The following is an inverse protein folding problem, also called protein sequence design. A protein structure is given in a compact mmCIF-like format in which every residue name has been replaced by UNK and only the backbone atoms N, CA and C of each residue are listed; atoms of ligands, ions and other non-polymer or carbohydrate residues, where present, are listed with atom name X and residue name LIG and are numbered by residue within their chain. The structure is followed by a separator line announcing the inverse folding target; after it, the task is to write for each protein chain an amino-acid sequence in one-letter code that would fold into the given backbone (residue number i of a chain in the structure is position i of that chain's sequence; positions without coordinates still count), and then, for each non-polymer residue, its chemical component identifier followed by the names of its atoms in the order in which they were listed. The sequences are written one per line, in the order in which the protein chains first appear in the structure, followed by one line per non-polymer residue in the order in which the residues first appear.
data_IF_963032619616
#
_entry.id   IF_963032619616
#
_cell.length_a   1.000
_cell.length_b   1.000
_cell.length_c   1.000
_cell.angle_alpha   90.00
_cell.angle_beta   90.00
_cell.angle_gamma   90.00
#
_symmetry.space_group_name_H-M   'P 1'
#
loop_
_entity.id
_entity.type
_entity.pdbx_description
1 polymer ?
#
# COMPACT_ATOMS: atom_id res chain seq x y z
N UNK A 1 62.88 -68.40 -0.60
CA UNK A 1 61.71 -69.56 0.07
C UNK A 1 61.01 -68.05 0.14
N UNK A 2 60.09 -68.28 -0.36
CA UNK A 2 58.27 -68.02 0.08
C UNK A 2 57.96 -66.92 0.36
N UNK A 3 57.23 -65.99 0.21
CA UNK A 3 55.77 -66.36 -0.90
C UNK A 3 55.56 -64.71 -0.99
N UNK A 4 54.74 -64.92 -2.12
CA UNK A 4 54.40 -63.29 -2.41
C UNK A 4 52.82 -63.65 -1.66
N UNK A 5 51.81 -62.67 -1.36
CA UNK A 5 50.66 -62.43 -1.50
C UNK A 5 50.25 -60.92 -1.29
N UNK A 6 50.06 -60.32 -2.37
CA UNK A 6 49.48 -59.04 -2.69
C UNK A 6 47.33 -59.32 -1.98
N UNK A 7 47.16 -58.20 -1.17
CA UNK A 7 45.77 -57.64 -0.71
C UNK A 7 45.86 -56.90 -1.65
N UNK A 8 44.23 -57.00 -2.55
CA UNK A 8 43.46 -56.35 -3.82
C UNK A 8 43.16 -55.24 -3.26
N UNK A 9 43.30 -53.78 -4.26
CA UNK A 9 42.62 -52.35 -4.11
C UNK A 9 41.16 -52.54 -3.92
N UNK A 10 40.66 -52.54 -2.77
CA UNK A 10 39.20 -52.23 -2.48
C UNK A 10 38.68 -50.86 -2.49
N UNK A 11 38.74 -50.10 -3.84
CA UNK A 11 38.76 -48.99 -4.16
C UNK A 11 36.42 -48.95 -4.13
N UNK A 12 36.32 -48.69 -2.60
CA UNK A 12 34.67 -48.63 -2.83
C UNK A 12 34.71 -46.98 -3.12
N UNK A 13 33.97 -46.76 -4.41
CA UNK A 13 33.42 -45.32 -5.02
C UNK A 13 32.24 -44.87 -4.11
N UNK A 14 32.53 -43.96 -3.12
CA UNK A 14 31.46 -43.80 -2.78
C UNK A 14 30.60 -42.47 -3.78
N UNK A 15 29.69 -43.28 -4.40
CA UNK A 15 28.75 -42.12 -5.36
C UNK A 15 27.93 -41.07 -4.27
N UNK A 16 28.30 -40.02 -4.26
CA UNK A 16 27.60 -38.59 -3.51
C UNK A 16 26.14 -38.40 -4.26
N UNK A 17 25.69 -39.13 -4.35
CA UNK A 17 24.35 -38.31 -4.89
C UNK A 17 23.88 -37.23 -4.16
N UNK A 18 24.32 -35.74 -4.51
CA UNK A 18 23.93 -34.35 -4.68
C UNK A 18 22.22 -35.05 -5.24
N UNK A 19 21.67 -34.82 -4.21
CA UNK A 19 20.20 -34.47 -4.37
C UNK A 19 19.76 -33.18 -4.39
N UNK A 20 19.91 -32.68 -5.75
CA UNK A 20 19.49 -30.87 -6.30
C UNK A 20 18.18 -31.27 -6.07
N UNK A 21 17.09 -30.82 -4.60
CA UNK A 21 16.05 -30.43 -4.43
C UNK A 21 15.88 -29.07 -4.89
N UNK A 22 15.41 -29.09 -6.20
CA UNK A 22 15.03 -28.09 -7.24
C UNK A 22 13.81 -28.07 -6.08
N UNK A 23 13.37 -26.67 -4.94
CA UNK A 23 12.34 -26.07 -5.18
C UNK A 23 11.91 -25.64 -6.09
N UNK A 24 10.79 -26.16 -6.67
CA UNK A 24 9.89 -25.30 -7.50
C UNK A 24 9.42 -24.16 -6.32
N UNK A 25 9.45 -22.93 -6.63
CA UNK A 25 8.70 -22.50 -5.77
C UNK A 25 7.91 -21.89 -6.87
N UNK A 26 6.99 -22.53 -6.60
CA UNK A 26 5.06 -22.30 -6.66
C UNK A 26 4.85 -21.56 -5.86
N UNK A 27 5.71 -20.26 -6.19
CA UNK A 27 5.40 -18.76 -5.96
C UNK A 27 4.43 -18.42 -6.90
N UNK A 28 2.92 -18.41 -6.32
CA UNK A 28 1.96 -18.02 -6.91
C UNK A 28 2.29 -16.61 -8.04
N UNK A 29 2.05 -16.42 -9.07
CA UNK A 29 2.78 -14.90 -9.78
C UNK A 29 1.21 -14.11 -9.31
N UNK A 30 1.66 -13.46 -8.17
CA UNK A 30 -0.24 -12.84 -7.90
C UNK A 30 0.34 -11.11 -8.19
N UNK A 31 0.30 -11.35 -9.48
CA UNK A 31 0.66 -10.22 -10.97
C UNK A 31 -0.57 -11.41 -11.86
N UNK A 32 -0.76 -12.42 -12.34
CA UNK A 32 -1.44 -12.98 -12.81
C UNK A 32 -2.67 -12.62 -12.59
N UNK A 33 -3.89 -12.19 -13.22
CA UNK A 33 -5.33 -11.75 -13.25
C UNK A 33 -6.09 -13.21 -13.22
N UNK A 34 -5.78 -14.52 -12.64
CA UNK A 34 -6.76 -15.65 -13.07
C UNK A 34 -7.79 -15.49 -12.43
N UNK A 35 -7.88 -14.79 -11.03
CA UNK A 35 -8.63 -14.27 -10.20
C UNK A 35 -8.86 -12.99 -9.55
N UNK A 36 -8.28 -12.28 -10.18
CA UNK A 36 -8.05 -10.65 -9.94
C UNK A 36 -9.61 -10.47 -10.38
N UNK A 37 -10.19 -9.69 -9.30
CA UNK A 37 -11.38 -9.09 -9.49
C UNK A 37 -11.37 -7.11 -8.98
N UNK A 38 -9.75 -7.07 -8.66
CA UNK A 38 -9.74 -5.63 -8.75
C UNK A 38 -8.20 -5.73 -8.22
N UNK A 39 -7.63 -4.35 -9.20
CA UNK A 39 -6.08 -3.87 -9.13
C UNK A 39 -6.28 -3.09 -8.57
N UNK A 40 -4.45 -3.16 -7.61
CA UNK A 40 -3.91 -2.18 -6.91
C UNK A 40 -3.13 -1.38 -6.97
N UNK A 41 -3.17 -0.44 -7.71
CA UNK A 41 -1.79 0.37 -8.06
C UNK A 41 -1.44 1.51 -6.65
N UNK A 42 -0.38 1.06 -6.60
CA UNK A 42 0.44 2.59 -5.49
C UNK A 42 0.90 3.56 -6.08
N UNK A 43 0.37 4.93 -6.03
CA UNK A 43 1.26 5.80 -6.79
C UNK A 43 2.09 6.28 -6.50
N UNK A 44 2.12 6.87 -4.82
CA UNK A 44 2.77 6.93 -3.84
C UNK A 44 2.55 7.70 -3.16
N UNK A 45 3.28 8.29 -1.67
CA UNK A 45 2.74 8.73 -0.84
C UNK A 45 1.36 8.27 -0.40
N UNK A 46 0.18 8.60 -0.08
CA UNK A 46 -0.76 8.57 0.08
C UNK A 46 -1.68 8.11 -0.76
N UNK A 47 -1.21 8.29 -2.11
CA UNK A 47 -2.10 8.20 -3.76
C UNK A 47 -2.08 6.68 -4.02
N UNK A 48 -3.35 6.08 -4.02
CA UNK A 48 -3.83 4.50 -4.78
C UNK A 48 -4.91 4.76 -5.80
N UNK A 49 -4.27 3.98 -6.82
CA UNK A 49 -5.80 3.89 -7.69
C UNK A 49 -6.17 1.97 -7.25
N UNK A 50 -7.57 2.14 -7.68
CA UNK A 50 -8.07 0.95 -7.85
C UNK A 50 -8.42 0.45 -9.19
N UNK A 51 -8.21 -0.38 -9.66
CA UNK A 51 -9.30 -1.01 -10.90
C UNK A 51 -9.90 -2.10 -10.88
N UNK A 52 -11.47 -1.79 -11.23
CA UNK A 52 -11.94 -2.84 -11.40
C UNK A 52 -12.34 -3.96 -12.58
N UNK A 53 -12.63 -5.36 -12.02
CA UNK A 53 -12.33 -6.39 -13.38
C UNK A 53 -13.16 -5.54 -14.96
N UNK A 54 -14.14 -4.83 -14.72
CA UNK A 54 -15.19 -3.63 -15.74
C UNK A 54 -14.39 -2.64 -16.17
N UNK A 55 -12.77 -2.22 -15.96
CA UNK A 55 -12.13 -1.11 -15.96
C UNK A 55 -13.11 0.23 -15.47
N UNK A 56 -13.48 -0.01 -14.36
CA UNK A 56 -13.93 1.28 -13.50
C UNK A 56 -12.82 1.51 -12.57
N UNK A 57 -12.63 2.52 -12.17
CA UNK A 57 -11.28 3.01 -11.56
C UNK A 57 -11.79 4.06 -10.95
N UNK A 58 -11.11 4.15 -9.24
CA UNK A 58 -11.10 4.74 -8.47
C UNK A 58 -9.38 5.54 -8.27
N UNK A 59 -9.17 6.54 -7.39
CA UNK A 59 -8.09 7.77 -7.71
C UNK A 59 -8.20 7.99 -6.13
N UNK A 60 -7.21 7.62 -5.45
CA UNK A 60 -7.28 8.13 -3.75
C UNK A 60 -6.32 8.05 -3.16
N UNK A 61 -6.56 9.91 -2.37
CA UNK A 61 -5.65 10.50 -2.21
C UNK A 61 -4.39 11.27 -2.73
N UNK A 62 -4.86 11.32 -4.13
CA UNK A 62 -3.62 11.95 -5.31
C UNK A 62 -3.36 13.85 -4.23
N UNK A 63 -1.70 14.00 -4.44
CA UNK A 63 -0.55 14.39 -3.79
C UNK A 63 -0.49 15.61 -5.15
N UNK A 64 -0.37 17.08 -4.66
CA UNK A 64 -0.13 18.51 -5.58
C UNK A 64 1.61 17.67 -5.88
N UNK A 65 1.61 18.28 -7.17
CA UNK A 65 2.84 18.35 -7.79
C UNK A 65 3.68 19.15 -7.01
N UNK A 66 5.33 19.16 -6.70
CA UNK A 66 5.92 19.84 -6.28
C UNK A 66 5.69 20.55 -5.03
N UNK A 67 4.62 20.10 -4.19
CA UNK A 67 4.53 19.99 -2.77
C UNK A 67 5.80 19.67 -1.58
N UNK A 68 5.16 20.07 -0.24
CA UNK A 68 6.81 19.78 0.97
C UNK A 68 7.11 17.86 0.31
N UNK A 69 6.37 17.35 -0.31
CA UNK A 69 6.73 16.01 -0.57
C UNK A 69 7.83 15.60 -1.30
N UNK A 70 8.04 16.44 -2.04
CA UNK A 70 9.15 16.97 -3.23
C UNK A 70 9.27 16.06 -4.70
N UNK A 71 8.04 15.87 -4.77
CA UNK A 71 8.41 15.11 -5.79
C UNK A 71 6.46 15.14 -6.82
N UNK A 72 6.61 15.02 -8.31
CA UNK A 72 5.63 15.23 -9.16
C UNK A 72 4.25 14.14 -9.33
N UNK A 73 3.08 14.60 -9.34
CA UNK A 73 1.93 13.07 -9.21
C UNK A 73 2.13 13.29 -11.10
N UNK A 74 2.18 11.95 -11.25
CA UNK A 74 2.15 11.27 -12.42
C UNK A 74 1.14 12.09 -13.64
N UNK A 75 1.86 12.72 -14.36
CA UNK A 75 0.84 12.94 -16.00
C UNK A 75 -0.07 11.90 -16.25
N UNK A 76 0.39 11.05 -16.53
CA UNK A 76 0.35 9.87 -17.18
C UNK A 76 -0.82 8.94 -16.92
N UNK A 77 -1.27 9.18 -16.01
CA UNK A 77 -2.39 8.19 -15.36
C UNK A 77 -3.54 8.22 -16.29
N UNK A 78 -4.28 6.88 -16.32
CA UNK A 78 -5.53 6.61 -17.11
C UNK A 78 -6.66 7.64 -15.83
N UNK A 79 -7.30 8.47 -16.82
CA UNK A 79 -8.21 9.20 -16.30
C UNK A 79 -9.18 7.93 -14.99
N UNK A 80 -9.49 8.25 -14.49
CA UNK A 80 -10.33 7.71 -13.39
C UNK A 80 -12.19 7.73 -12.87
N UNK A 81 -12.80 7.32 -12.71
CA UNK A 81 -14.33 7.40 -12.87
C UNK A 81 -14.56 7.99 -11.58
N UNK A 82 -13.99 7.99 -10.31
CA UNK A 82 -13.82 8.88 -9.26
C UNK A 82 -12.89 9.41 -8.63
N UNK A 83 -12.86 10.47 -8.11
CA UNK A 83 -11.89 10.42 -7.18
C UNK A 83 -12.20 10.35 -5.66
N UNK A 84 -11.58 10.06 -4.55
CA UNK A 84 -11.76 9.77 -3.37
C UNK A 84 -10.66 10.94 -2.65
N UNK A 85 -11.14 11.27 -1.65
CA UNK A 85 -10.58 12.64 -0.53
C UNK A 85 -10.51 12.62 0.58
N UNK A 86 -9.27 12.25 1.50
CA UNK A 86 -9.72 12.10 2.41
C UNK A 86 -9.71 13.04 3.40
N UNK A 87 -8.90 14.00 3.19
CA UNK A 87 -9.03 15.57 3.45
C UNK A 87 -8.41 16.61 2.91
N UNK A 88 -8.73 17.70 3.01
CA UNK A 88 -8.36 18.86 2.26
C UNK A 88 -6.93 19.32 2.33
N UNK A 89 -5.72 18.30 2.58
CA UNK A 89 -4.52 18.61 2.93
C UNK A 89 -4.08 18.44 1.29
N UNK A 90 -2.93 19.07 0.41
CA UNK A 90 -2.85 19.26 -0.73
C UNK A 90 -1.90 17.79 -1.14
N UNK A 91 -1.12 17.37 -0.28
CA UNK A 91 -0.66 16.16 -0.36
C UNK A 91 -1.46 14.98 -0.23
N UNK A 92 -3.17 14.96 -0.40
CA UNK A 92 -3.81 14.28 -0.13
C UNK A 92 -5.43 14.43 -0.98
N UNK A 93 -5.58 15.65 -1.83
CA UNK A 93 -6.27 16.60 -2.51
C UNK A 93 -5.87 17.38 -3.97
N UNK A 94 -4.90 16.74 -3.90
CA UNK A 94 -3.87 17.52 -4.68
C UNK A 94 -4.00 18.86 -4.93
N UNK A 95 -4.44 19.84 -3.91
CA UNK A 95 -4.38 21.59 -3.80
C UNK A 95 -5.63 21.89 -4.02
N UNK A 96 -6.65 21.11 -4.77
CA UNK A 96 -8.02 20.91 -5.12
C UNK A 96 -9.03 21.83 -4.18
N UNK A 97 -8.85 21.76 -2.67
CA UNK A 97 -9.76 22.66 -1.73
C UNK A 97 -8.72 24.14 -1.87
N UNK A 98 -7.43 24.23 -2.03
CA UNK A 98 -6.95 25.61 -2.19
C UNK A 98 -7.01 26.37 -3.88
N UNK A 99 -7.83 25.81 -4.65
CA UNK A 99 -8.23 25.72 -5.62
C UNK A 99 -7.02 25.96 -6.84
N UNK A 100 -6.04 24.81 -6.70
CA UNK A 100 -5.08 24.53 -7.64
C UNK A 100 -6.13 23.63 -8.86
N UNK A 101 -5.17 23.37 -9.80
CA UNK A 101 -5.45 22.70 -11.24
C UNK A 101 -5.32 21.31 -10.94
N UNK A 102 -6.22 20.48 -10.30
CA UNK A 102 -6.11 19.24 -10.21
C UNK A 102 -5.96 18.26 -10.79
N UNK A 103 -5.09 16.87 -11.42
CA UNK A 103 -4.41 15.97 -12.03
C UNK A 103 -5.76 15.00 -12.99
N UNK A 104 -6.59 15.74 -12.02
CA UNK A 104 -7.65 14.28 -13.06
C UNK A 104 -8.82 15.39 -13.91
N UNK A 105 -9.36 14.36 -14.85
CA UNK A 105 -10.00 15.15 -15.78
C UNK A 105 -11.25 15.86 -14.65
N UNK A 106 -11.52 17.33 -15.34
CA UNK A 106 -13.00 18.03 -14.90
C UNK A 106 -14.67 16.94 -15.10
N UNK A 107 -15.08 15.96 -15.55
CA UNK A 107 -16.03 15.17 -16.11
C UNK A 107 -15.70 13.96 -14.46
N UNK A 108 -14.45 13.36 -13.94
CA UNK A 108 -14.03 13.10 -13.12
C UNK A 108 -15.08 13.56 -11.74
N UNK A 109 -16.09 12.23 -10.78
CA UNK A 109 -16.65 12.39 -10.13
C UNK A 109 -15.76 13.08 -8.56
N UNK A 110 -15.93 13.65 -7.73
CA UNK A 110 -15.30 14.01 -6.76
C UNK A 110 -16.22 13.53 -5.60
N UNK A 111 -15.94 12.79 -4.78
CA UNK A 111 -15.96 12.16 -3.61
C UNK A 111 -15.13 12.69 -2.73
N UNK A 112 -15.78 13.44 -1.64
CA UNK A 112 -14.99 14.30 -0.88
C UNK A 112 -15.29 14.51 1.02
N UNK A 113 -16.47 13.30 1.23
CA UNK A 113 -16.97 13.37 2.60
C UNK A 113 -17.80 11.97 3.16
N UNK A 114 -18.02 11.93 4.18
CA UNK A 114 -19.09 10.83 4.62
C UNK A 114 -19.48 10.46 3.86
N UNK A 115 -20.58 9.15 3.84
CA UNK A 115 -21.42 8.72 2.88
C UNK A 115 -21.53 7.66 2.24
N UNK A 116 -22.56 6.75 1.80
CA UNK A 116 -22.68 6.00 0.95
C UNK A 116 -23.08 6.20 -0.57
N UNK A 117 -21.75 5.78 -1.33
CA UNK A 117 -21.45 5.90 -2.52
C UNK A 117 -21.55 4.85 -3.17
N UNK A 118 -22.03 4.74 -4.83
CA UNK A 118 -21.07 3.82 -5.73
C UNK A 118 -20.79 4.13 -7.24
N UNK A 119 -19.85 3.37 -7.50
CA UNK A 119 -19.03 3.83 -8.85
C UNK A 119 -18.62 2.71 -9.41
N UNK A 120 -19.50 2.25 -10.82
CA UNK A 120 -19.44 0.98 -11.41
C UNK A 120 -19.81 0.05 -9.97
N UNK A 121 -18.62 -1.06 -10.47
CA UNK A 121 -18.13 -2.38 -9.02
C UNK A 121 -18.37 -1.44 -7.77
N UNK A 122 -17.92 -0.93 -7.35
CA UNK A 122 -17.58 -0.07 -6.05
C UNK A 122 -18.56 0.42 -5.39
N UNK A 123 -18.48 -0.46 -3.87
CA UNK A 123 -19.77 0.15 -3.03
C UNK A 123 -18.52 0.90 -2.01
N UNK A 124 -18.81 2.18 -2.16
CA UNK A 124 -17.84 2.94 -1.63
C UNK A 124 -18.78 3.72 -0.32
N UNK A 125 -17.88 3.41 1.45
CA UNK A 125 -18.08 4.12 2.53
C UNK A 125 -17.33 5.21 3.16
N UNK A 126 -18.12 5.97 3.07
CA UNK A 126 -16.94 7.34 3.83
C UNK A 126 -17.44 7.49 5.41
N UNK A 127 -16.42 7.23 6.12
CA UNK A 127 -16.88 6.88 7.41
C UNK A 127 -16.27 8.14 8.13
N UNK A 128 -16.42 8.91 9.06
CA UNK A 128 -16.10 10.14 9.94
C UNK A 128 -14.79 9.57 10.60
N UNK A 129 -13.89 9.96 10.02
CA UNK A 129 -12.63 10.37 11.44
C UNK A 129 -12.12 11.54 11.15
N UNK A 130 -11.00 11.99 12.09
CA UNK A 130 -10.04 12.86 12.46
C UNK A 130 -8.93 12.65 12.15
N UNK A 131 -8.33 14.09 11.68
CA UNK A 131 -7.13 14.06 11.48
C UNK A 131 -6.10 14.34 12.60
N UNK A 132 -4.87 12.89 12.64
CA UNK A 132 -4.32 13.22 13.39
C UNK A 132 -3.78 14.29 14.02
N UNK A 133 -3.48 14.95 15.27
CA UNK A 133 -2.30 16.02 15.92
C UNK A 133 -0.61 15.99 15.03
N UNK A 134 -0.08 16.83 15.32
CA UNK A 134 -0.54 18.05 15.15
C UNK A 134 -1.14 18.92 14.09
N UNK A 135 -1.24 18.01 13.05
CA UNK A 135 -1.95 18.59 11.34
C UNK A 135 -3.59 18.44 11.62
N UNK A 136 -3.86 19.18 10.51
CA UNK A 136 -5.12 19.20 10.27
C UNK A 136 -6.12 20.49 10.69
N UNK A 137 -5.36 20.94 11.64
CA UNK A 137 -6.42 22.19 12.60
C UNK A 137 -7.30 22.85 11.59
N UNK A 138 -6.53 23.24 10.49
CA UNK A 138 -6.65 24.49 10.16
C UNK A 138 -8.27 24.40 8.55
N UNK A 139 -8.14 22.53 9.02
CA UNK A 139 -9.53 22.41 8.27
C UNK A 139 -10.96 21.92 9.65
N UNK A 140 -10.30 21.60 10.78
CA UNK A 140 -11.50 21.45 11.98
C UNK A 140 -10.79 20.36 11.96
N UNK A 141 -9.90 19.06 11.98
CA UNK A 141 -9.57 18.03 11.53
C UNK A 141 -10.20 16.98 11.06
N UNK A 142 -10.69 17.76 9.80
CA UNK A 142 -11.15 16.76 8.84
C UNK A 142 -11.14 15.59 8.36
N UNK A 143 -11.23 14.22 8.66
CA UNK A 143 -10.87 13.20 8.14
C UNK A 143 -11.66 12.14 7.45
N UNK A 144 -12.01 11.83 6.37
CA UNK A 144 -12.90 10.54 5.74
C UNK A 144 -11.90 8.91 5.66
N UNK A 145 -12.24 8.15 6.62
CA UNK A 145 -11.89 6.80 6.08
C UNK A 145 -12.88 6.42 5.37
N UNK A 146 -11.83 5.74 4.18
CA UNK A 146 -12.39 5.01 2.64
C UNK A 146 -12.93 4.02 3.12
N UNK A 147 -13.98 3.24 2.79
CA UNK A 147 -13.49 1.66 3.22
C UNK A 147 -14.30 1.50 1.90
N UNK A 148 -14.23 0.11 0.70
CA UNK A 148 -14.60 0.18 -0.56
C UNK A 148 -14.34 -1.13 -0.49
N UNK A 149 -15.42 -1.67 -0.85
CA UNK A 149 -15.50 -3.06 -1.06
C UNK A 149 -16.02 -3.28 -2.45
N UNK A 150 -15.30 -4.31 -3.23
CA UNK A 150 -15.41 -4.73 -4.69
C UNK A 150 -15.08 -6.35 -4.51
N UNK A 151 -16.02 -6.63 -5.47
CA UNK A 151 -15.25 -8.31 -5.46
C UNK A 151 -15.49 -8.95 -4.39
N UNK A 152 -16.55 -9.00 -3.50
CA UNK A 152 -16.40 -9.74 -2.16
C UNK A 152 -15.01 -8.90 -0.92
N UNK A 153 -14.29 -8.33 -1.50
CA UNK A 153 -12.71 -7.56 -0.77
C UNK A 153 -13.66 -6.31 -0.37
N UNK A 154 -13.13 -6.26 1.06
CA UNK A 154 -13.17 -5.23 1.83
C UNK A 154 -11.68 -4.29 1.76
N UNK A 155 -11.54 -3.32 1.06
CA UNK A 155 -9.75 -2.60 1.05
C UNK A 155 -10.87 -0.95 2.05
N UNK A 156 -9.70 -0.78 2.88
CA UNK A 156 -10.00 0.55 3.84
C UNK A 156 -8.48 1.05 4.03
N UNK A 157 -8.73 2.55 3.55
CA UNK A 157 -7.66 3.79 3.61
C UNK A 157 -8.19 4.46 4.11
N UNK A 158 -7.01 5.05 5.51
CA UNK A 158 -7.49 5.54 6.59
C UNK A 158 -7.59 7.19 6.52
N UNK A 159 -6.80 7.40 5.32
CA UNK A 159 -6.29 9.07 5.11
C UNK A 159 -5.11 9.06 6.75
N UNK A 160 -4.80 10.25 6.70
CA UNK A 160 -4.50 10.85 8.16
C UNK A 160 -5.20 11.01 9.23
N UNK A 161 -5.69 9.66 9.45
CA UNK A 161 -6.81 9.06 10.36
C UNK A 161 -5.56 9.40 12.17
N UNK A 162 -6.52 9.80 13.05
CA UNK A 162 -6.21 10.22 14.49
C UNK A 162 -6.04 8.38 14.86
N UNK A 163 -5.42 8.37 15.98
CA UNK A 163 -5.31 6.95 16.67
C UNK A 163 -6.92 6.24 16.88
N UNK A 164 -6.67 4.93 16.05
CA UNK A 164 -8.19 4.08 16.34
C UNK A 164 -9.02 3.67 17.83
N UNK A 165 -9.68 4.63 17.83
CA UNK A 165 -11.03 4.70 18.83
C UNK A 165 -11.88 3.67 18.45
N UNK A 166 -12.83 2.92 19.76
CA UNK A 166 -13.63 1.95 19.70
C UNK A 166 -14.72 2.00 18.49
N UNK A 167 -15.13 3.32 18.38
CA UNK A 167 -16.40 3.83 17.21
C UNK A 167 -16.12 3.68 15.81
N UNK A 168 -15.15 4.01 15.87
CA UNK A 168 -14.51 4.40 14.24
C UNK A 168 -14.38 2.65 14.14
N UNK A 169 -13.61 1.90 14.87
CA UNK A 169 -13.21 0.55 14.81
C UNK A 169 -14.66 -0.08 14.13
N UNK A 170 -15.73 0.24 14.95
CA UNK A 170 -17.04 -0.64 14.59
C UNK A 170 -17.73 0.03 12.80
N UNK A 171 -17.73 0.99 13.05
CA UNK A 171 -17.78 1.44 11.59
C UNK A 171 -16.98 0.69 10.14
N UNK A 172 -15.73 0.72 10.72
CA UNK A 172 -14.76 -0.20 9.86
C UNK A 172 -15.22 -1.62 9.78
N UNK A 173 -15.43 -1.99 10.81
CA UNK A 173 -15.72 -3.57 10.71
C UNK A 173 -14.84 -4.56 9.88
N UNK A 174 -14.92 -5.35 9.55
CA UNK A 174 -13.91 -6.48 8.89
C UNK A 174 -13.53 -5.95 7.55
N UNK A 175 -11.97 -6.18 7.40
CA UNK A 175 -10.94 -5.57 6.72
C UNK A 175 -10.55 -6.69 6.20
N UNK A 176 -10.24 -6.49 4.71
CA UNK A 176 -9.30 -7.06 3.93
C UNK A 176 -7.59 -6.89 3.84
N UNK A 177 -7.75 -5.48 3.23
CA UNK A 177 -7.02 -4.75 2.97
C UNK A 177 -7.00 -3.63 3.78
N UNK A 178 -6.10 -3.19 4.45
CA UNK A 178 -5.96 -1.88 5.16
C UNK A 178 -4.27 -1.12 4.63
N UNK A 179 -4.66 0.19 4.28
CA UNK A 179 -3.43 1.27 3.84
C UNK A 179 -3.02 2.11 5.32
N UNK A 180 -2.53 2.35 5.82
CA UNK A 180 -2.05 2.94 7.14
C UNK A 180 -0.63 3.72 6.55
N UNK A 181 -0.94 4.97 7.22
CA UNK A 181 -0.03 5.76 7.61
C UNK A 181 1.42 5.12 8.15
N UNK A 182 2.60 5.04 7.44
CA UNK A 182 3.50 4.18 8.67
C UNK A 182 4.97 5.05 8.27
N UNK A 183 5.70 5.88 8.82
CA UNK A 183 7.21 6.18 8.56
C UNK A 183 8.08 6.22 10.25
N UNK A 184 9.24 6.10 9.98
CA UNK A 184 10.06 6.15 10.79
C UNK A 184 9.93 7.29 11.50
N UNK A 185 9.60 8.48 11.63
CA UNK A 185 9.23 9.78 12.28
C UNK A 185 7.93 9.87 12.94
N UNK A 186 7.29 8.41 12.37
CA UNK A 186 5.87 8.69 13.57
C UNK A 186 5.17 10.04 13.00
N UNK A 187 5.33 10.50 11.96
CA UNK A 187 4.54 11.43 11.57
C UNK A 187 3.20 11.60 11.72
N UNK A 188 2.69 10.98 11.37
CA UNK A 188 0.92 10.63 11.57
C UNK A 188 0.69 10.12 12.81
N UNK A 189 0.96 8.53 12.93
CA UNK A 189 0.73 7.50 13.62
C UNK A 189 2.00 6.96 14.05
N UNK A 190 2.11 6.92 15.59
CA UNK A 190 3.67 5.94 16.34
C UNK A 190 3.10 4.44 16.11
N UNK A 191 4.63 4.28 16.11
CA UNK A 191 4.00 2.74 15.77
C UNK A 191 3.36 2.00 16.55
N UNK A 192 3.23 2.50 17.73
CA UNK A 192 2.35 1.31 18.86
C UNK A 192 0.58 1.71 17.78
N UNK A 193 0.70 2.76 17.72
CA UNK A 193 -1.06 3.10 16.87
C UNK A 193 -1.34 2.58 16.06
N UNK A 194 0.12 2.28 14.79
CA UNK A 194 -0.24 1.45 13.62
C UNK A 194 -0.52 -0.18 13.78
N UNK A 195 0.33 -0.49 15.22
CA UNK A 195 0.17 -1.75 15.27
C UNK A 195 -1.57 -2.13 16.26
N UNK A 196 -2.07 -0.96 16.76
CA UNK A 196 -3.62 -0.65 17.32
C UNK A 196 -4.24 -1.19 16.17
N UNK A 197 -4.09 -0.51 14.77
CA UNK A 197 -4.67 -0.71 14.20
C UNK A 197 -4.85 -2.13 13.44
N UNK A 198 -3.85 -2.84 13.54
CA UNK A 198 -3.71 -3.90 12.97
C UNK A 198 -4.07 -5.10 14.11
N UNK A 199 -3.83 -4.84 15.06
CA UNK A 199 -4.58 -6.04 16.62
C UNK A 199 -6.12 -5.78 16.58
N UNK A 200 -6.85 -4.08 16.40
CA UNK A 200 -8.06 -4.54 16.22
C UNK A 200 -8.85 -4.67 15.38
N UNK A 201 -8.39 -4.10 14.19
CA UNK A 201 -8.77 -4.91 12.92
C UNK A 201 -8.70 -6.18 12.42
N UNK A 202 -7.23 -6.61 12.37
CA UNK A 202 -7.13 -8.11 11.94
C UNK A 202 -7.34 -8.22 10.40
N UNK A 203 -6.38 -6.63 9.53
CA UNK A 203 -6.40 -7.22 8.14
C UNK A 203 -5.89 -8.44 8.00
N UNK A 204 -6.13 -8.97 6.70
CA UNK A 204 -5.42 -10.27 5.80
C UNK A 204 -3.85 -9.80 5.63
N UNK A 205 -4.07 -8.27 5.43
CA UNK A 205 -2.76 -7.32 4.83
C UNK A 205 -2.73 -6.04 4.99
N UNK A 206 -1.93 -5.79 5.23
CA UNK A 206 -1.69 -3.77 5.52
C UNK A 206 -0.63 -3.57 4.80
N UNK A 207 -0.80 -2.50 3.83
CA UNK A 207 -0.14 -1.66 3.23
C UNK A 207 0.47 -0.25 3.13
N UNK A 208 1.57 -0.30 4.14
CA UNK A 208 1.98 0.97 4.50
C UNK A 208 1.79 2.33 3.43
N UNK A 209 1.69 3.24 3.88
CA UNK A 209 1.72 4.48 3.17
C UNK A 209 2.01 5.85 3.60
N UNK A 210 2.15 7.09 3.03
CA UNK A 210 2.61 8.02 3.53
C UNK A 210 4.29 8.02 4.22
N UNK A 211 5.20 7.47 3.50
CA UNK A 211 6.66 7.66 4.36
C UNK A 211 7.33 8.38 2.93
N UNK A 212 8.82 8.21 3.33
CA UNK A 212 9.74 8.80 2.17
C UNK A 212 9.98 7.85 1.19
N UNK A 213 10.09 8.19 0.08
CA UNK A 213 10.93 7.15 -0.89
C UNK A 213 12.19 8.11 -1.15
N UNK A 214 13.37 7.52 -0.33
CA UNK A 214 14.57 7.50 -1.12
C UNK A 214 14.90 8.08 -2.47
N UNK A 215 14.48 7.56 -3.41
CA UNK A 215 15.04 7.56 -4.96
C UNK A 215 14.17 8.69 -5.37
N UNK A 216 13.08 9.44 -4.88
CA UNK A 216 12.61 10.45 -4.59
C UNK A 216 12.52 11.73 -4.19
N UNK A 217 13.49 11.78 -3.25
CA UNK A 217 13.86 12.77 -2.29
C UNK A 217 14.74 14.14 -3.63
N UNK A 218 13.98 15.04 -3.29
CA UNK A 218 14.78 16.48 -4.39
C UNK A 218 16.17 16.69 -3.65
N UNK A 219 16.08 16.67 -2.55
CA UNK A 219 17.38 17.28 -1.75
C UNK A 219 17.86 16.06 -0.33
N UNK A 220 19.03 15.73 -0.82
CA UNK A 220 19.14 14.76 0.25
C UNK A 220 19.64 15.23 1.45
N UNK A 221 20.11 16.51 1.50
CA UNK A 221 20.75 17.14 2.28
C UNK A 221 19.90 18.16 3.14
N UNK A 222 18.30 17.81 2.96
CA UNK A 222 16.89 18.51 3.50
C UNK A 222 16.04 17.72 3.20
N UNK A 223 16.56 16.56 3.93
CA UNK A 223 15.11 15.74 3.42
C UNK A 223 13.89 16.08 4.13
N UNK A 224 12.22 16.09 3.53
CA UNK A 224 11.26 16.25 4.01
C UNK A 224 11.02 15.80 5.49
N UNK A 225 10.06 15.74 6.05
CA UNK A 225 9.75 15.96 7.52
C UNK A 225 9.80 14.18 7.35
N UNK A 226 8.95 13.58 6.46
CA UNK A 226 8.69 11.89 6.34
C UNK A 226 9.96 10.94 6.65
N UNK A 227 9.66 10.18 7.41
CA UNK A 227 10.92 9.23 7.72
C UNK A 227 10.67 7.76 6.67
N UNK A 228 11.59 6.88 6.70
CA UNK A 228 11.37 5.69 5.57
C UNK A 228 10.15 4.92 6.26
N UNK A 229 10.05 3.59 5.50
CA UNK A 229 8.98 2.99 6.07
C UNK A 229 10.32 1.87 6.64
N UNK A 230 11.29 1.97 6.99
CA UNK A 230 12.79 0.17 6.99
C UNK A 230 12.65 0.17 8.49
N UNK A 231 12.65 1.36 9.05
CA UNK A 231 12.92 0.92 10.79
C UNK A 231 10.93 0.09 11.17
N UNK A 232 10.03 0.22 11.07
CA UNK A 232 9.11 -0.30 11.50
C UNK A 232 9.05 -1.61 10.66
N UNK A 233 9.18 -1.39 9.01
CA UNK A 233 8.93 -3.33 8.47
C UNK A 233 10.20 -3.77 9.04
N UNK A 234 11.27 -3.64 9.18
CA UNK A 234 12.18 -4.81 9.88
C UNK A 234 11.37 -5.36 11.10
N UNK A 235 10.29 -4.75 11.63
CA UNK A 235 10.33 -5.36 12.68
C UNK A 235 8.77 -6.48 12.66
N UNK A 236 8.53 -6.22 11.39
CA UNK A 236 7.12 -7.29 10.81
C UNK A 236 7.86 -8.73 10.27
N UNK A 237 7.74 -9.60 10.91
CA UNK A 237 8.06 -11.20 10.67
C UNK A 237 7.33 -11.89 9.42
N UNK A 238 6.09 -11.04 9.10
CA UNK A 238 5.05 -11.06 8.18
C UNK A 238 5.19 -10.17 6.64
N UNK A 239 6.70 -9.51 6.92
CA UNK A 239 6.44 -8.34 5.89
C UNK A 239 7.51 -8.57 4.60
N UNK A 240 6.56 -8.14 3.77
CA UNK A 240 7.18 -8.50 2.20
C UNK A 240 7.15 -7.62 1.26
N UNK A 241 8.88 -7.25 0.90
CA UNK A 241 8.83 -5.98 -0.06
C UNK A 241 7.95 -6.81 -1.57
N UNK A 242 7.74 -6.16 -2.43
CA UNK A 242 6.99 -6.74 -3.00
C UNK A 242 7.60 -6.39 -5.22
N UNK A 243 8.40 -5.45 -4.63
CA UNK A 243 8.98 -5.05 -5.56
C UNK A 243 7.99 -4.89 -7.21
N UNK A 244 6.92 -4.77 -7.12
CA UNK A 244 6.04 -3.55 -7.80
C UNK A 244 5.12 -2.76 -7.05
N UNK A 245 4.38 -2.14 -8.10
CA UNK A 245 3.45 -0.58 -7.87
C UNK A 245 2.32 -1.42 -8.23
N UNK A 246 2.37 -2.32 -8.95
CA UNK A 246 0.75 -2.76 -9.26
C UNK A 246 0.42 -4.40 -8.40
N UNK A 247 -0.54 -4.55 -7.75
CA UNK A 247 -0.93 -6.04 -7.50
C UNK A 247 -2.28 -6.03 -7.92
N UNK A 248 -2.56 -7.66 -8.34
CA UNK A 248 -3.90 -7.91 -8.42
C UNK A 248 -4.51 -8.64 -7.30
N UNK A 249 -5.42 -7.97 -6.60
CA UNK A 249 -6.33 -8.79 -4.99
C UNK A 249 -7.30 -9.63 -5.42
N UNK A 250 -7.15 -10.70 -5.17
CA UNK A 250 -8.48 -11.78 -4.92
C UNK A 250 -8.62 -12.20 -3.27
N UNK A 251 -9.69 -12.86 -3.18
CA UNK A 251 -9.40 -13.34 -1.57
C UNK A 251 -8.29 -14.58 -1.52
N UNK A 252 -8.23 -15.35 -2.19
CA UNK A 252 -7.58 -16.24 -2.36
C UNK A 252 -6.06 -15.77 -2.41
N UNK A 253 -5.33 -15.13 -3.38
CA UNK A 253 -4.03 -14.52 -3.16
C UNK A 253 -4.00 -13.76 -1.42
N UNK A 254 -4.58 -13.06 -0.74
CA UNK A 254 -4.64 -12.19 0.39
C UNK A 254 -4.19 -13.46 1.58
N UNK A 255 -5.48 -14.83 1.31
CA UNK A 255 -5.44 -15.83 2.16
C UNK A 255 -3.73 -16.68 2.18
N UNK A 256 -3.57 -16.43 1.16
CA UNK A 256 -2.13 -17.09 0.82
C UNK A 256 -0.58 -16.46 1.20
N UNK A 257 -0.60 -15.60 0.94
CA UNK A 257 -0.21 -14.29 1.37
C UNK A 257 -0.51 -13.23 2.50
N UNK A 258 -0.68 -13.58 3.74
CA UNK A 258 -1.13 -12.26 4.53
C UNK A 258 0.07 -11.78 5.27
N UNK A 259 -0.16 -10.86 5.59
CA UNK A 259 1.51 -9.93 6.30
C UNK A 259 1.66 -8.26 5.81
N UNK A 260 2.16 -7.76 5.94
CA UNK A 260 2.57 -6.95 5.76
C UNK A 260 3.68 -6.96 4.10
N UNK A 261 2.73 -5.61 3.55
CA UNK A 261 3.02 -5.90 2.10
C UNK A 261 3.55 -4.36 1.38
N UNK A 262 5.24 -4.39 1.50
CA UNK A 262 5.52 -2.71 0.83
C UNK A 262 5.78 -2.67 -0.24
N UNK A 263 5.02 -1.97 -1.10
CA UNK A 263 5.04 -1.87 -2.85
C UNK A 263 6.16 -0.46 -3.20
N UNK A 264 6.79 -0.75 -4.32
CA UNK A 264 7.21 0.42 -5.27
C UNK A 264 6.16 1.28 -5.32
N UNK A 265 6.67 2.67 -5.75
CA UNK A 265 6.14 3.66 -6.10
C UNK A 265 5.89 3.87 -7.70
N UNK A 266 4.90 4.07 -8.19
CA UNK A 266 4.77 3.86 -9.58
C UNK A 266 6.26 4.95 -10.26
N UNK A 267 6.70 3.98 -11.17
CA UNK A 267 7.63 4.38 -12.53
C UNK A 267 7.52 5.55 -13.18
N UNK A 268 6.01 6.43 -12.96
CA UNK A 268 5.51 7.20 -13.61
C UNK A 268 5.87 8.60 -12.86
N UNK A 269 5.96 8.27 -11.31
CA UNK A 269 6.55 9.31 -10.30
C UNK A 269 7.94 9.96 -10.52
N UNK A 270 7.72 11.01 -10.69
CA UNK A 270 9.30 11.96 -10.67
C UNK A 270 9.52 12.70 -9.81
N UNK A 271 11.04 12.72 -9.65
CA UNK A 271 10.94 14.28 -8.71
C UNK A 271 10.76 15.56 -9.18
N UNK A 272 10.52 16.50 -8.11
CA UNK A 272 10.31 17.61 -9.12
C UNK A 272 11.19 18.78 -9.26
N UNK A 273 11.46 19.26 -10.40
CA UNK A 273 12.71 20.10 -10.96
C UNK A 273 12.57 21.05 -9.66
#
# INVERSE_FOLDING_TARGET
MADASDPEDNMQYFLIFTLLWAASSNARDWRTPDEAQVTLEYIAHAAFRLVGSQGTSLLVDPYQSRWWIGYDFPSGLPASDAVLLSHPHPDHDAGYARGATPPWSADTRIIDGPGDYTVGAFSIRGIRGRHAEPYGEEFGRINTIWRIEVAGLRVVHIGDNEPLNAAVAAEIGDVDVIMLPVDDEEHILSFEEVERYRRRLKPLVVVPMHYRHDDLESDPDRPGDLGSVDGWFARQPDGRQLGTHTISLSRSALKELPGVWVLEHSPLVTRAE
#
